data_IF_224939578805
#
_entry.id   IF_224939578805
#
_cell.length_a   1.000
_cell.length_b   1.000
_cell.length_c   1.000
_cell.angle_alpha   90.00
_cell.angle_beta   90.00
_cell.angle_gamma   90.00
#
_symmetry.space_group_name_H-M   'P 1'
#
loop_
_entity.id
_entity.type
_entity.pdbx_description
1 polymer ?
#
# COMPACT_ATOMS: atom_id res chain seq x y z
N UNK A 1 12.61 -17.07 -4.04
CA UNK A 1 11.09 -16.89 -3.45
C UNK A 1 10.80 -18.51 -3.53
N UNK A 2 10.58 -19.25 -4.42
CA UNK A 2 10.17 -20.47 -4.85
C UNK A 2 10.42 -21.57 -3.22
N UNK A 3 11.90 -21.56 -3.14
CA UNK A 3 12.21 -22.39 -2.14
C UNK A 3 11.90 -22.21 -0.82
N UNK A 4 11.81 -20.55 -0.62
CA UNK A 4 10.93 -20.14 0.32
C UNK A 4 9.52 -20.31 0.86
N UNK A 5 8.80 -20.31 -0.29
CA UNK A 5 7.34 -21.02 -0.46
C UNK A 5 7.07 -22.24 -0.54
N UNK A 6 8.07 -22.98 -0.59
CA UNK A 6 7.90 -24.73 -1.02
C UNK A 6 7.46 -25.13 -2.59
N UNK A 7 7.27 -23.94 -3.29
CA UNK A 7 6.58 -24.16 -4.37
C UNK A 7 7.84 -24.27 -5.61
N UNK A 8 6.83 -24.76 -7.05
CA UNK A 8 8.44 -25.07 -7.59
C UNK A 8 8.20 -23.76 -8.74
N UNK A 9 9.75 -23.70 -9.18
CA UNK A 9 10.07 -22.19 -9.74
C UNK A 9 9.11 -22.03 -10.80
N UNK A 10 8.90 -22.72 -11.84
CA UNK A 10 7.88 -22.58 -13.00
C UNK A 10 6.44 -22.16 -12.59
N UNK A 11 5.89 -22.81 -11.04
CA UNK A 11 4.97 -22.18 -10.88
C UNK A 11 4.93 -20.68 -10.44
N UNK A 12 5.50 -20.07 -10.10
CA UNK A 12 5.91 -19.11 -9.41
C UNK A 12 6.27 -17.78 -10.27
N UNK A 13 6.97 -18.71 -11.71
CA UNK A 13 6.95 -17.85 -12.77
C UNK A 13 5.39 -17.33 -13.48
N UNK A 14 5.28 -18.59 -13.72
CA UNK A 14 3.47 -18.59 -13.83
C UNK A 14 2.44 -17.31 -13.42
N UNK A 15 2.99 -17.26 -12.38
CA UNK A 15 1.70 -16.93 -11.13
C UNK A 15 2.38 -15.45 -11.48
N UNK A 16 3.39 -15.04 -11.41
CA UNK A 16 3.91 -13.65 -11.65
C UNK A 16 3.54 -12.98 -13.17
N UNK A 17 4.10 -13.80 -13.87
CA UNK A 17 3.56 -13.35 -15.24
C UNK A 17 2.15 -13.06 -15.54
N UNK A 18 1.18 -13.83 -15.19
CA UNK A 18 -0.46 -13.66 -14.68
C UNK A 18 -0.96 -12.66 -13.99
N UNK A 19 0.20 -11.85 -13.21
CA UNK A 19 0.04 -10.71 -12.09
C UNK A 19 -0.37 -11.12 -10.99
N UNK A 20 -0.60 -12.36 -10.35
CA UNK A 20 -1.37 -12.82 -9.07
C UNK A 20 -0.18 -12.84 -8.05
N UNK A 21 1.27 -12.76 -8.27
CA UNK A 21 2.10 -13.05 -7.15
C UNK A 21 2.97 -11.48 -7.83
N UNK A 22 3.29 -11.17 -7.13
CA UNK A 22 4.31 -9.85 -6.54
C UNK A 22 5.69 -10.29 -6.26
N UNK A 23 6.97 -9.84 -6.81
CA UNK A 23 8.26 -9.65 -6.33
C UNK A 23 8.71 -8.24 -5.88
N UNK A 24 8.50 -7.90 -5.03
CA UNK A 24 8.90 -6.14 -4.80
C UNK A 24 10.60 -6.58 -4.53
N UNK A 25 11.41 -5.66 -5.90
CA UNK A 25 12.51 -6.34 -5.72
C UNK A 25 13.02 -5.20 -6.55
N UNK A 26 13.55 -3.68 -6.34
CA UNK A 26 13.84 -2.63 -6.95
C UNK A 26 15.60 -2.79 -7.62
N UNK A 27 16.10 -2.59 -8.38
CA UNK A 27 17.12 -3.25 -8.91
C UNK A 27 18.45 -1.89 -8.21
N UNK A 28 18.22 -1.73 -7.38
CA UNK A 28 18.93 -0.50 -6.37
C UNK A 28 19.10 -1.06 -5.05
N UNK A 29 18.23 -1.68 -4.62
CA UNK A 29 18.13 -2.90 -3.40
C UNK A 29 19.36 -4.06 -3.14
N UNK A 30 20.02 -3.46 -3.07
CA UNK A 30 21.66 -4.73 -3.30
C UNK A 30 21.70 -5.21 -1.72
N UNK A 31 20.90 -5.48 -1.14
CA UNK A 31 21.03 -6.17 0.30
C UNK A 31 19.78 -7.09 0.06
N UNK A 32 18.52 -7.14 -0.61
CA UNK A 32 17.75 -7.93 -0.75
C UNK A 32 17.66 -9.14 -0.60
N UNK A 33 17.00 -9.73 0.49
CA UNK A 33 16.19 -11.38 -0.06
C UNK A 33 14.68 -11.38 -0.48
N UNK A 34 14.87 -11.38 -1.63
CA UNK A 34 13.30 -10.98 -2.38
C UNK A 34 12.27 -12.23 -1.77
N UNK A 35 11.27 -11.63 -1.57
CA UNK A 35 9.96 -12.39 -1.10
C UNK A 35 9.11 -12.27 -2.56
N UNK A 36 7.89 -13.27 -2.40
CA UNK A 36 6.64 -13.36 -3.03
C UNK A 36 5.49 -12.91 -2.16
N UNK A 37 4.70 -12.23 -3.00
CA UNK A 37 3.36 -12.11 -2.07
C UNK A 37 2.00 -12.07 -3.00
N UNK A 38 1.40 -13.06 -2.66
CA UNK A 38 -0.21 -13.16 -3.74
C UNK A 38 -1.12 -14.38 -2.99
N UNK A 39 -2.21 -14.47 -3.02
CA UNK A 39 -2.74 -15.47 -2.66
C UNK A 39 -2.76 -17.27 -2.45
N UNK A 40 -1.60 -17.66 -3.49
CA UNK A 40 -1.00 -18.64 -3.57
C UNK A 40 0.18 -19.06 -2.74
N UNK A 41 0.58 -18.38 -1.77
CA UNK A 41 1.78 -18.21 -0.88
C UNK A 41 1.40 -17.88 0.40
N UNK A 42 2.22 -18.46 1.23
CA UNK A 42 2.13 -17.81 2.29
C UNK A 42 1.93 -16.35 2.86
N UNK A 43 0.50 -16.05 3.35
CA UNK A 43 0.56 -14.18 3.95
C UNK A 43 1.64 -13.70 4.66
N UNK A 44 1.78 -12.23 4.23
CA UNK A 44 2.59 -11.89 4.81
C UNK A 44 2.55 -10.92 5.40
N UNK A 45 3.39 -10.54 6.18
CA UNK A 45 3.12 -9.02 7.42
C UNK A 45 3.58 -7.79 7.12
N UNK A 46 3.18 -7.09 6.58
CA UNK A 46 4.00 -5.31 6.62
C UNK A 46 4.08 -4.89 7.94
N UNK A 47 5.41 -4.48 8.67
CA UNK A 47 5.43 -3.33 9.17
C UNK A 47 5.44 -2.02 8.84
N UNK A 48 5.13 -1.14 9.69
CA UNK A 48 5.43 0.54 9.61
C UNK A 48 6.51 0.76 10.50
N UNK A 49 7.19 1.46 9.69
CA UNK A 49 7.97 2.31 10.66
C UNK A 49 8.36 3.72 10.06
N UNK A 50 8.97 4.73 10.26
CA UNK A 50 9.41 6.01 10.22
C UNK A 50 8.99 7.16 11.22
N UNK A 51 10.05 8.00 11.03
CA UNK A 51 10.25 9.34 11.76
C UNK A 51 8.94 9.93 11.81
N UNK A 52 8.31 10.83 12.46
CA UNK A 52 7.60 11.98 12.69
C UNK A 52 8.51 13.38 12.96
N UNK A 53 7.75 14.86 13.31
CA UNK A 53 7.80 15.99 13.55
C UNK A 53 8.72 15.80 15.12
N UNK A 54 8.04 14.80 15.85
CA UNK A 54 8.30 14.77 17.77
C UNK A 54 10.00 13.92 17.69
N UNK A 55 9.81 12.86 16.99
CA UNK A 55 10.73 11.65 16.51
C UNK A 55 11.69 11.72 15.30
N UNK A 56 12.84 12.29 15.33
CA UNK A 56 13.61 12.19 14.02
C UNK A 56 15.37 11.72 14.07
N UNK A 57 15.31 10.44 14.19
CA UNK A 57 16.69 9.97 14.70
C UNK A 57 16.92 8.62 13.74
N UNK A 58 17.94 8.35 12.70
CA UNK A 58 18.37 7.53 11.93
C UNK A 58 18.35 6.56 12.72
N UNK A 59 18.93 6.31 13.75
CA UNK A 59 19.43 5.04 14.64
C UNK A 59 18.34 4.20 14.75
N UNK A 60 17.36 5.25 15.78
CA UNK A 60 15.64 4.64 16.08
C UNK A 60 15.20 4.04 15.27
N UNK A 61 15.39 4.48 13.68
CA UNK A 61 14.33 3.88 12.71
C UNK A 61 15.12 2.48 12.58
N UNK A 62 16.31 2.54 12.66
CA UNK A 62 17.71 1.06 12.44
C UNK A 62 16.88 0.01 13.41
N UNK A 63 16.58 0.86 14.60
CA UNK A 63 16.57 -0.31 15.88
C UNK A 63 15.06 -0.67 15.80
N UNK A 64 13.65 -0.02 15.45
CA UNK A 64 12.36 0.09 14.78
C UNK A 64 12.46 -1.45 13.38
N UNK A 65 13.40 -0.91 12.73
CA UNK A 65 14.09 -2.01 10.91
C UNK A 65 14.11 -3.57 11.76
N UNK A 66 15.29 -3.40 12.55
CA UNK A 66 15.81 -4.77 13.54
C UNK A 66 14.78 -5.60 14.12
N UNK A 67 13.79 -4.82 14.94
CA UNK A 67 12.64 -5.44 15.85
C UNK A 67 11.72 -5.93 15.18
N UNK A 68 11.49 -5.03 13.52
CA UNK A 68 9.95 -5.65 12.48
C UNK A 68 10.18 -6.80 12.36
N UNK A 69 11.40 -6.97 11.90
CA UNK A 69 12.27 -8.24 11.02
C UNK A 69 12.74 -9.15 12.64
N UNK A 70 12.71 -8.58 13.13
CA UNK A 70 13.18 -10.17 14.63
C UNK A 70 11.82 -10.61 15.07
N UNK A 71 10.65 -10.03 14.85
CA UNK A 71 9.46 -10.34 15.33
C UNK A 71 8.67 -10.65 14.14
N UNK A 72 9.04 -10.99 13.24
CA UNK A 72 8.69 -11.75 11.79
C UNK A 72 7.96 -10.89 10.67
N UNK A 73 8.36 -9.52 10.34
CA UNK A 73 7.88 -9.03 9.71
C UNK A 73 8.60 -9.06 8.01
N UNK A 74 7.60 -9.79 6.99
CA UNK A 74 8.15 -9.83 5.69
C UNK A 74 8.39 -8.70 5.19
N UNK A 75 7.76 -7.68 5.40
CA UNK A 75 8.14 -6.06 4.51
C UNK A 75 7.90 -4.90 5.79
N UNK A 76 8.97 -4.17 5.03
CA UNK A 76 8.93 -2.59 6.10
C UNK A 76 8.33 -1.28 5.48
N UNK A 77 7.83 -0.54 5.61
CA UNK A 77 6.88 0.66 5.10
C UNK A 77 7.35 1.57 5.64
N UNK A 78 8.33 2.34 5.48
CA UNK A 78 8.73 3.72 5.48
C UNK A 78 7.53 4.96 5.38
N UNK A 79 7.40 5.42 6.75
CA UNK A 79 5.94 6.18 6.19
C UNK A 79 6.63 7.45 7.37
N UNK A 80 7.92 7.93 6.86
CA UNK A 80 8.35 8.83 7.56
C UNK A 80 7.84 10.21 7.06
N UNK A 81 7.66 11.16 8.03
CA UNK A 81 7.22 12.80 7.61
C UNK A 81 8.02 13.55 8.73
N UNK A 82 8.66 13.20 9.12
CA UNK A 82 9.05 14.44 9.78
C UNK A 82 10.42 14.86 9.14
N UNK A 83 11.18 15.48 9.70
CA UNK A 83 12.95 16.16 8.95
C UNK A 83 13.62 14.40 8.41
N UNK A 84 14.77 15.24 7.49
CA UNK A 84 15.77 14.08 6.58
C UNK A 84 15.17 12.89 6.02
N UNK A 85 13.94 12.42 5.34
CA UNK A 85 13.19 11.38 5.24
C UNK A 85 14.28 11.00 4.43
N UNK A 86 14.64 11.95 3.53
CA UNK A 86 15.59 10.52 2.45
C UNK A 86 16.54 10.15 2.78
N UNK A 87 17.65 10.79 3.51
CA UNK A 87 18.63 10.05 4.31
C UNK A 87 17.77 8.90 5.17
N UNK A 88 17.14 9.21 5.89
CA UNK A 88 16.05 8.06 6.99
C UNK A 88 16.35 6.91 6.13
N UNK A 89 15.73 7.13 5.10
CA UNK A 89 14.96 6.14 3.82
C UNK A 89 15.98 5.24 3.79
N UNK A 90 17.30 6.15 3.03
CA UNK A 90 18.75 5.27 2.40
C UNK A 90 19.35 4.34 3.84
N UNK A 91 19.17 5.04 4.50
CA UNK A 91 19.68 4.23 5.95
C UNK A 91 18.91 3.05 5.98
N UNK A 92 17.63 2.84 5.78
CA UNK A 92 16.56 2.03 6.46
C UNK A 92 16.70 0.96 5.13
N UNK A 93 16.83 1.21 4.06
CA UNK A 93 16.75 0.20 2.31
C UNK A 93 18.14 -0.31 2.75
N UNK A 94 19.61 0.29 2.89
CA UNK A 94 20.59 -0.16 3.38
C UNK A 94 20.58 -1.28 4.40
N UNK A 95 19.94 -1.31 4.95
CA UNK A 95 20.21 -2.52 5.68
C UNK A 95 18.95 -3.23 6.27
N UNK A 96 18.10 -3.24 5.37
CA UNK A 96 16.78 -3.96 5.33
C UNK A 96 17.62 -4.90 4.16
N UNK A 97 16.89 -6.97 5.12
CA UNK A 97 17.16 -7.58 3.74
C UNK A 97 15.69 -8.04 3.16
N UNK A 98 14.77 -6.91 3.92
CA UNK A 98 12.98 -7.37 3.55
C UNK A 98 12.83 -6.43 2.74
N UNK A 99 11.93 -6.85 1.91
CA UNK A 99 11.44 -4.95 0.52
C UNK A 99 10.51 -3.97 1.55
N UNK A 100 11.53 -2.69 0.88
CA UNK A 100 11.16 -1.50 1.90
C UNK A 100 9.96 -0.64 0.64
N UNK A 101 8.64 -0.35 1.38
CA UNK A 101 7.58 0.08 0.90
C UNK A 101 8.35 1.55 1.72
N UNK A 102 6.96 2.59 0.96
CA UNK A 102 6.95 4.04 0.76
C UNK A 102 5.94 4.49 0.11
N UNK A 103 4.97 5.84 0.50
CA UNK A 103 4.10 6.17 0.72
C UNK A 103 4.47 7.70 -0.20
N UNK A 104 4.57 7.92 -1.23
CA UNK A 104 5.07 9.08 -2.26
C UNK A 104 4.94 10.69 -1.48
N UNK A 105 3.23 10.35 -1.69
CA UNK A 105 2.56 11.77 -1.20
C UNK A 105 3.35 12.38 0.04
N UNK A 106 3.32 11.79 1.36
CA UNK A 106 4.12 11.89 2.43
C UNK A 106 4.97 12.52 2.49
N UNK A 107 6.32 12.79 1.35
CA UNK A 107 7.61 13.71 1.31
C UNK A 107 7.17 14.45 0.21
N UNK A 108 5.83 14.54 -0.80
CA UNK A 108 5.89 15.48 -1.57
C UNK A 108 5.20 16.86 -0.76
N UNK A 109 3.99 16.26 0.20
CA UNK A 109 3.62 16.78 1.01
C UNK A 109 4.35 17.59 1.77
N UNK A 110 5.42 17.22 2.42
CA UNK A 110 7.06 17.84 3.26
C UNK A 110 7.78 18.66 2.09
N UNK A 111 7.58 18.73 1.40
CA UNK A 111 8.23 19.78 0.19
C UNK A 111 7.27 20.82 0.35
N UNK A 112 6.17 21.26 0.26
CA UNK A 112 5.42 22.28 0.36
C UNK A 112 4.50 22.78 1.34
N UNK A 113 4.46 24.56 1.32
CA UNK A 113 3.80 25.19 2.59
C UNK A 113 2.19 24.44 2.47
N UNK A 114 1.63 23.93 1.53
CA UNK A 114 0.07 23.94 1.53
C UNK A 114 0.15 22.74 1.20
N UNK A 115 -0.77 21.61 1.22
CA UNK A 115 -1.39 20.48 0.49
C UNK A 115 -1.50 21.15 -1.26
N UNK A 116 -2.36 21.84 -0.62
CA UNK A 116 -3.08 22.61 -2.48
C UNK A 116 -1.45 22.77 -3.58
N UNK A 117 -0.35 23.16 -3.24
CA UNK A 117 0.28 23.67 -4.13
C UNK A 117 1.06 22.10 -4.45
N UNK A 118 1.11 20.89 -4.26
CA UNK A 118 1.03 19.52 -4.64
C UNK A 118 0.96 19.74 -6.47
N UNK A 119 1.87 19.55 -7.07
CA UNK A 119 1.51 19.59 -8.85
C UNK A 119 2.27 17.95 -9.20
N UNK A 120 1.41 17.47 -10.00
CA UNK A 120 2.20 16.73 -11.26
C UNK A 120 3.57 16.22 -10.98
N UNK A 121 4.57 17.15 -10.97
CA UNK A 121 5.71 17.38 -11.48
C UNK A 121 6.22 16.85 -10.21
N UNK A 122 6.18 17.49 -8.62
CA UNK A 122 6.74 17.58 -8.27
C UNK A 122 6.48 15.85 -7.43
N UNK A 123 5.29 15.41 -7.69
CA UNK A 123 5.01 14.25 -7.30
C UNK A 123 5.64 13.03 -8.45
N UNK A 124 5.95 12.90 -9.43
CA UNK A 124 6.89 12.82 -10.38
C UNK A 124 8.04 12.34 -9.99
N UNK A 125 8.61 13.81 -9.41
CA UNK A 125 10.71 13.82 -9.06
C UNK A 125 10.25 12.92 -7.58
N UNK A 126 9.69 12.95 -6.53
CA UNK A 126 9.62 12.31 -5.46
C UNK A 126 9.73 10.83 -5.53
N UNK A 127 8.57 10.28 -6.54
CA UNK A 127 8.57 9.18 -7.28
C UNK A 127 9.55 8.36 -7.86
N UNK A 128 10.71 9.43 -8.35
CA UNK A 128 11.82 8.88 -9.08
C UNK A 128 12.93 8.77 -7.68
N UNK A 129 12.95 9.93 -7.32
CA UNK A 129 14.33 9.74 -6.30
C UNK A 129 13.97 8.53 -5.21
N UNK A 130 12.69 8.07 -4.91
CA UNK A 130 12.34 6.96 -4.18
C UNK A 130 12.66 5.58 -5.07
N UNK A 131 12.56 5.87 -6.36
CA UNK A 131 12.79 4.39 -7.37
C UNK A 131 14.32 4.64 -7.42
N UNK A 132 14.94 5.61 -7.51
CA UNK A 132 16.47 5.67 -7.74
C UNK A 132 17.13 5.46 -6.24
N UNK A 133 16.71 5.35 -5.28
CA UNK A 133 16.73 4.99 -3.57
C UNK A 133 17.07 3.39 -3.44
N UNK A 134 15.56 2.96 -4.17
CA UNK A 134 16.04 1.28 -4.29
C UNK A 134 14.40 1.00 -3.28
N UNK A 135 13.25 2.02 -3.05
CA UNK A 135 12.19 1.39 -3.17
C UNK A 135 11.63 0.56 -3.58
N UNK A 136 11.44 -1.09 -2.92
CA UNK A 136 11.14 -1.72 -3.47
C UNK A 136 9.32 -2.09 -4.07
N UNK A 137 9.01 -1.09 -3.34
CA UNK A 137 7.14 -0.54 -3.49
C UNK A 137 6.63 0.71 -3.46
N UNK A 138 5.83 0.87 -3.84
CA UNK A 138 5.12 2.42 -3.46
C UNK A 138 3.62 2.31 -3.28
N UNK A 139 3.23 2.52 -2.09
CA UNK A 139 1.92 3.22 -2.24
C UNK A 139 1.51 4.40 -3.00
N UNK A 140 -0.04 4.35 -3.93
CA UNK A 140 -0.16 5.50 -5.19
C UNK A 140 -1.82 5.13 -4.79
N UNK A 141 -2.41 6.46 -4.24
CA UNK A 141 -3.70 6.73 -3.77
C UNK A 141 -4.25 6.76 -5.70
N UNK A 142 -4.43 6.13 -6.59
CA UNK A 142 -4.98 6.56 -7.54
C UNK A 142 -6.65 6.55 -8.04
N UNK A 143 -6.93 5.28 -7.10
CA UNK A 143 -8.06 4.91 -7.55
C UNK A 143 -9.28 6.09 -7.02
N UNK A 144 -8.61 6.92 -5.98
CA UNK A 144 -9.27 7.90 -5.84
C UNK A 144 -10.01 8.68 -6.71
N UNK A 145 -11.23 9.06 -7.29
CA UNK A 145 -11.56 10.24 -7.61
C UNK A 145 -12.17 11.17 -7.56
N UNK A 146 -12.55 12.47 -8.38
CA UNK A 146 -13.65 13.39 -8.11
C UNK A 146 -15.33 12.96 -7.86
N UNK A 147 -15.57 12.16 -8.47
CA UNK A 147 -16.64 11.34 -8.44
C UNK A 147 -16.64 10.62 -7.08
N UNK A 148 -16.18 10.51 -6.45
CA UNK A 148 -16.36 9.24 -5.42
C UNK A 148 -16.34 9.88 -4.16
N UNK A 149 -16.04 11.44 -4.22
CA UNK A 149 -15.74 12.45 -2.99
C UNK A 149 -17.51 12.65 -2.14
N UNK A 150 -18.32 13.36 -2.64
CA UNK A 150 -19.41 12.64 -2.74
C UNK A 150 -19.86 11.52 -2.17
N UNK A 151 -19.93 10.43 -1.99
CA UNK A 151 -20.33 9.54 -1.49
C UNK A 151 -19.83 8.75 -0.33
N UNK A 152 -18.50 9.06 0.17
CA UNK A 152 -17.52 9.46 1.23
C UNK A 152 -18.50 10.69 2.16
N UNK A 153 -18.93 11.54 1.67
CA UNK A 153 -19.49 12.30 2.84
C UNK A 153 -20.48 12.03 3.53
N UNK A 154 -21.39 10.73 3.13
CA UNK A 154 -22.62 10.69 4.44
C UNK A 154 -21.76 9.36 4.33
N UNK A 155 -20.39 8.93 5.01
CA UNK A 155 -19.30 8.04 6.22
C UNK A 155 -20.11 9.00 7.57
N UNK A 156 -19.62 8.25 8.23
CA UNK A 156 -19.93 8.38 9.51
C UNK A 156 -18.46 9.46 9.56
N UNK A 157 -17.33 8.32 9.48
CA UNK A 157 -15.69 9.01 9.43
C UNK A 157 -15.17 9.41 8.15
N UNK A 158 -16.08 9.51 7.36
CA UNK A 158 -15.78 10.14 5.99
C UNK A 158 -14.52 9.47 5.61
N UNK A 159 -13.28 9.52 5.16
CA UNK A 159 -12.20 9.39 4.88
C UNK A 159 -11.26 9.57 5.85
N UNK A 160 -10.81 8.24 6.08
CA UNK A 160 -9.88 8.55 6.90
C UNK A 160 -8.28 8.02 6.74
N UNK A 161 -8.19 7.11 5.20
CA UNK A 161 -7.25 7.25 4.63
C UNK A 161 -6.18 8.48 4.86
N UNK A 162 -4.98 8.85 5.53
CA UNK A 162 -4.00 10.06 5.61
C UNK A 162 -4.24 10.40 4.00
N UNK A 163 -3.32 9.46 2.98
CA UNK A 163 -2.79 10.03 1.56
C UNK A 163 -4.58 10.02 0.47
N UNK A 164 -5.49 9.26 1.11
CA UNK A 164 -6.85 9.60 0.74
C UNK A 164 -7.55 11.06 0.68
N UNK A 165 -7.53 11.27 1.70
CA UNK A 165 -7.62 12.08 2.56
C UNK A 165 -6.80 13.53 2.06
N UNK A 166 -6.00 13.85 1.96
CA UNK A 166 -4.98 15.13 1.34
C UNK A 166 -5.05 14.46 -0.10
N UNK A 167 -5.55 14.00 -1.04
CA UNK A 167 -5.56 13.66 -2.25
C UNK A 167 -7.39 14.38 -2.58
N UNK A 168 -8.21 14.29 -1.98
CA UNK A 168 -9.51 14.58 -2.06
C UNK A 168 -9.66 15.94 -1.48
N UNK A 169 -8.66 16.60 -0.21
CA UNK A 169 -8.36 17.84 -0.41
C UNK A 169 -8.08 18.62 -1.33
N UNK A 170 -6.85 18.31 -1.93
CA UNK A 170 -6.17 19.00 -3.05
C UNK A 170 -7.24 18.98 -4.54
N UNK A 171 -8.16 17.63 -4.36
CA UNK A 171 -9.02 17.54 -6.08
C UNK A 171 -10.11 18.82 -5.56
N UNK A 172 -10.44 18.84 -4.48
CA UNK A 172 -11.69 19.76 -3.85
C UNK A 172 -11.12 21.10 -4.11
N UNK A 173 -9.86 21.63 -3.61
CA UNK A 173 -9.36 22.63 -3.19
C UNK A 173 -8.56 23.64 -4.90
N UNK A 174 -8.63 22.67 -5.73
CA UNK A 174 -8.17 22.93 -7.39
C UNK A 174 -8.95 22.94 -8.15
N UNK A 175 -9.97 22.22 -7.89
CA UNK A 175 -11.26 21.52 -9.01
C UNK A 175 -10.52 20.83 -10.03
N UNK A 176 -9.66 19.93 -9.84
CA UNK A 176 -8.48 19.23 -11.02
C UNK A 176 -9.18 17.64 -10.32
N UNK A 177 -8.99 17.06 -11.18
CA UNK A 177 -8.91 15.41 -11.20
C UNK A 177 -7.39 15.31 -10.29
N UNK A 178 -7.47 13.97 -9.88
CA UNK A 178 -6.41 13.10 -8.97
C UNK A 178 -5.23 13.15 -9.40
N UNK A 179 -4.22 13.49 -9.27
CA UNK A 179 -2.92 13.99 -10.06
C UNK A 179 -1.99 12.47 -10.16
N UNK A 180 -2.04 11.68 -9.38
CA UNK A 180 -1.53 10.46 -9.46
C UNK A 180 -2.61 9.49 -10.27
N UNK A 181 -3.37 9.84 -10.53
CA UNK A 181 -5.11 9.20 -11.60
C UNK A 181 -3.98 9.94 -13.37
N UNK A 182 -3.91 11.17 -13.13
CA UNK A 182 -3.81 11.88 -14.41
C UNK A 182 -2.53 11.83 -15.18
N UNK A 183 -1.21 11.44 -13.87
CA UNK A 183 0.28 11.02 -14.04
C UNK A 183 0.83 9.60 -14.51
N UNK A 184 -0.34 8.66 -14.59
CA UNK A 184 -0.50 7.31 -13.81
C UNK A 184 0.32 6.28 -14.87
N UNK A 185 0.59 7.05 -16.35
CA UNK A 185 1.47 6.35 -17.07
C UNK A 185 2.66 6.93 -16.93
N UNK A 186 2.86 7.87 -16.93
CA UNK A 186 4.69 8.55 -16.72
C UNK A 186 4.76 7.75 -14.79
N UNK A 187 4.14 7.32 -14.36
CA UNK A 187 4.61 6.64 -12.58
C UNK A 187 4.96 5.54 -13.32
N UNK A 188 4.52 4.70 -14.24
CA UNK A 188 4.23 3.31 -14.92
C UNK A 188 5.70 3.37 -15.43
N UNK A 189 5.83 4.03 -16.26
CA UNK A 189 7.51 4.74 -17.21
C UNK A 189 8.51 4.18 -15.96
N UNK A 190 8.44 5.00 -14.70
CA UNK A 190 8.92 4.89 -13.80
C UNK A 190 9.52 3.85 -13.02
N UNK A 191 8.10 2.79 -12.30
CA UNK A 191 8.31 1.52 -12.32
C UNK A 191 8.66 0.49 -12.71
N UNK A 192 8.63 0.89 -14.15
CA UNK A 192 9.77 0.00 -15.36
C UNK A 192 11.10 0.07 -15.30
N UNK A 193 11.49 1.24 -15.15
CA UNK A 193 12.64 1.63 -15.37
C UNK A 193 13.53 1.27 -14.12
N UNK A 194 12.90 0.78 -13.26
CA UNK A 194 13.53 0.71 -11.82
C UNK A 194 13.05 -0.73 -10.94
N UNK A 195 12.25 -1.56 -11.30
CA UNK A 195 11.49 -2.38 -11.31
C UNK A 195 10.67 -2.08 -10.08
N UNK A 196 9.85 -1.07 -9.81
CA UNK A 196 9.05 -0.85 -8.65
C UNK A 196 8.06 -1.57 -8.89
N UNK A 197 7.51 -2.12 -7.44
CA UNK A 197 6.19 -2.79 -7.24
C UNK A 197 4.95 -1.60 -7.20
N UNK A 198 3.66 -1.86 -7.68
CA UNK A 198 3.14 -0.98 -7.08
C UNK A 198 1.64 -1.18 -6.51
N UNK A 199 1.86 -0.52 -5.21
CA UNK A 199 1.29 -1.15 -3.82
C UNK A 199 -0.20 0.08 -3.83
N UNK A 200 -1.53 -0.52 -5.13
CA UNK A 200 -2.47 0.76 -5.64
C UNK A 200 -2.91 0.52 -3.92
N UNK A 201 -3.20 2.12 -3.65
CA UNK A 201 -3.84 2.21 -2.11
C UNK A 201 -5.40 2.71 -1.91
N UNK A 202 -6.15 2.33 -1.06
CA UNK A 202 -7.49 2.30 -0.64
C UNK A 202 -7.56 3.68 0.02
N UNK A 203 -7.61 4.51 -0.87
CA UNK A 203 -8.25 6.08 -0.51
C UNK A 203 -9.25 6.47 0.56
N UNK A 204 -10.36 5.43 0.06
CA UNK A 204 -11.91 5.44 0.52
C UNK A 204 -12.02 4.12 1.50
N UNK A 205 -10.91 3.42 1.76
CA UNK A 205 -11.02 2.53 3.15
C UNK A 205 -11.83 3.14 4.38
N UNK A 206 -13.01 1.89 4.91
CA UNK A 206 -14.13 2.59 6.08
C UNK A 206 -12.94 2.69 6.92
N UNK A 207 -13.54 3.47 7.81
CA UNK A 207 -12.54 3.50 9.33
C UNK A 207 -13.16 3.07 10.67
N UNK A 208 -14.44 2.70 10.10
CA UNK A 208 -15.34 2.35 11.18
C UNK A 208 -16.20 0.84 10.23
N UNK A 209 -16.75 0.23 11.94
CA UNK A 209 -17.49 -1.08 10.89
C UNK A 209 -18.95 -0.55 10.12
N UNK A 210 -19.25 0.67 11.04
CA UNK A 210 -20.80 1.46 9.94
C UNK A 210 -20.81 2.02 8.52
N UNK A 211 -19.32 2.30 8.24
CA UNK A 211 -19.03 2.67 7.01
C UNK A 211 -18.82 1.90 6.15
N UNK A 212 -18.72 0.63 6.16
CA UNK A 212 -17.75 -0.91 5.82
C UNK A 212 -18.70 -1.20 4.43
N UNK A 213 -17.89 -1.85 3.46
CA UNK A 213 -18.64 -2.05 2.26
C UNK A 213 -20.04 -1.24 1.59
N UNK A 214 -19.36 0.13 1.52
CA UNK A 214 -20.33 1.15 1.18
C UNK A 214 -20.10 1.09 -0.53
N UNK A 215 -20.70 1.94 -1.06
CA UNK A 215 -20.42 2.59 -2.63
C UNK A 215 -18.90 3.14 -2.90
N UNK A 216 -18.34 3.91 -1.95
CA UNK A 216 -17.48 4.80 -1.90
C UNK A 216 -16.24 3.54 -1.81
N UNK A 217 -16.39 2.48 -1.43
CA UNK A 217 -15.29 1.92 -0.71
C UNK A 217 -15.17 0.68 -2.13
N UNK A 218 -16.06 0.36 -2.79
CA UNK A 218 -16.43 0.05 -4.33
C UNK A 218 -16.33 0.52 -5.49
N UNK A 219 -16.26 1.45 -5.08
CA UNK A 219 -16.52 2.24 -6.31
C UNK A 219 -14.92 2.50 -6.65
N UNK A 220 -14.21 2.83 -6.03
CA UNK A 220 -12.60 3.02 -5.53
C UNK A 220 -11.99 1.98 -6.15
N UNK A 221 -12.35 0.48 -5.67
CA UNK A 221 -12.18 -0.62 -6.01
C UNK A 221 -12.60 -1.02 -7.39
N UNK A 222 -13.37 -0.55 -7.74
CA UNK A 222 -13.60 -0.86 -9.33
C UNK A 222 -12.77 -0.21 -9.98
N UNK A 223 -12.00 1.27 -9.70
CA UNK A 223 -11.13 1.47 -10.75
C UNK A 223 -9.47 1.19 -9.98
N UNK A 224 -9.64 0.58 -8.80
CA UNK A 224 -7.97 -0.26 -9.02
C UNK A 224 -7.84 -1.03 -9.52
N UNK A 225 -8.90 -1.94 -10.19
CA UNK A 225 -9.23 -3.02 -11.10
C UNK A 225 -8.54 -2.82 -12.51
N UNK A 226 -9.38 -1.24 -12.70
CA UNK A 226 -8.69 -0.82 -14.22
C UNK A 226 -7.11 -0.25 -14.22
N UNK A 227 -6.65 0.09 -12.85
CA UNK A 227 -5.06 0.77 -12.47
C UNK A 227 -4.45 -1.20 -12.67
N UNK A 228 -5.23 -2.10 -12.33
CA UNK A 228 -4.30 -3.18 -12.01
C UNK A 228 -4.08 -3.21 -13.74
N UNK A 229 -5.06 -3.74 -14.45
CA UNK A 229 -4.86 -4.00 -16.19
C UNK A 229 -3.94 -2.99 -16.85
N UNK A 230 -3.77 -1.34 -15.96
CA UNK A 230 -3.00 -0.85 -16.68
C UNK A 230 -1.35 -1.04 -16.50
N UNK A 231 -1.41 -1.41 -15.28
CA UNK A 231 0.33 -2.03 -14.57
C UNK A 231 0.27 -3.19 -15.04
N UNK A 232 -0.48 -4.46 -15.67
CA UNK A 232 -0.36 -5.67 -16.48
C UNK A 232 0.46 -5.40 -17.59
N UNK A 233 -0.38 -4.59 -18.14
CA UNK A 233 -0.16 -3.80 -19.85
C UNK A 233 1.24 -2.98 -19.86
N UNK A 234 1.64 -2.26 -19.07
CA UNK A 234 2.99 -1.63 -18.64
C UNK A 234 3.98 -2.74 -18.86
N UNK A 235 3.62 -3.93 -17.93
CA UNK A 235 4.75 -4.85 -17.37
C UNK A 235 5.12 -4.57 -15.79
N UNK A 236 4.43 -3.85 -15.42
CA UNK A 236 4.74 -3.76 -14.12
C UNK A 236 3.77 -4.17 -12.78
N UNK A 237 4.26 -4.97 -11.96
CA UNK A 237 3.67 -5.84 -10.68
C UNK A 237 2.97 -4.76 -10.32
N UNK A 238 1.90 -5.65 -9.74
CA UNK A 238 0.88 -4.34 -8.92
C UNK A 238 0.47 -5.44 -7.72
N UNK A 239 -0.28 -5.01 -6.49
CA UNK A 239 -1.10 -5.37 -5.51
C UNK A 239 -2.08 -4.06 -5.80
N UNK A 240 -3.26 -4.34 -4.10
CA UNK A 240 -4.09 -3.71 -4.37
C UNK A 240 -4.22 -3.70 -2.59
N UNK A 241 -3.96 -2.43 -2.45
CA UNK A 241 -4.42 -1.97 -0.87
C UNK A 241 -6.37 -2.48 -0.39
N UNK A 242 -6.63 -2.60 0.33
CA UNK A 242 -8.36 -2.70 0.89
C UNK A 242 -8.10 -3.86 2.42
N UNK A 243 -9.70 -4.15 2.66
CA UNK A 243 -10.60 -2.81 2.89
C UNK A 243 -9.70 -2.74 4.60
N UNK A 244 -10.67 -1.61 4.97
CA UNK A 244 -10.29 -1.15 6.30
C UNK A 244 -11.12 -1.83 6.99
N UNK A 245 -11.71 -1.33 8.39
CA UNK A 245 -12.58 -1.49 9.27
C UNK A 245 -13.90 -2.26 8.88
N UNK A 246 -13.67 -3.64 8.19
CA UNK A 246 -15.35 -4.62 8.29
C UNK A 246 -15.87 -5.26 8.56
N UNK A 247 -16.95 -5.61 9.69
CA UNK A 247 -17.22 -6.86 10.44
C UNK A 247 -17.07 -7.94 9.65
N UNK A 248 -16.82 -8.79 10.38
CA UNK A 248 -16.08 -10.19 10.31
C UNK A 248 -17.05 -11.24 9.45
N UNK A 249 -18.81 -11.05 8.99
CA UNK A 249 -19.26 -11.51 8.31
C UNK A 249 -18.85 -11.33 7.14
N UNK A 250 -18.74 -10.19 6.84
CA UNK A 250 -18.13 -9.36 5.20
C UNK A 250 -16.95 -9.30 4.72
N UNK A 251 -15.81 -10.12 5.83
CA UNK A 251 -14.43 -10.51 5.15
C UNK A 251 -14.34 -11.08 4.18
N UNK A 252 -14.98 -12.40 3.80
CA UNK A 252 -15.19 -13.12 2.56
C UNK A 252 -15.49 -12.76 1.51
N UNK A 253 -16.71 -11.68 1.49
CA UNK A 253 -17.34 -11.13 0.50
C UNK A 253 -16.47 -10.09 -0.07
N UNK A 254 -15.84 -9.39 0.44
CA UNK A 254 -14.62 -8.56 0.68
C UNK A 254 -13.43 -8.87 -0.39
N UNK A 255 -13.07 -10.06 0.02
CA UNK A 255 -11.79 -10.50 -0.27
C UNK A 255 -12.73 -11.22 -1.65
N UNK A 256 -13.59 -11.82 -1.84
CA UNK A 256 -14.02 -12.38 -3.57
C UNK A 256 -14.07 -10.96 -4.07
N UNK A 257 -14.46 -9.74 -3.89
CA UNK A 257 -15.09 -8.80 -4.69
C UNK A 257 -13.89 -8.55 -4.96
N UNK A 258 -12.74 -8.09 -4.54
CA UNK A 258 -11.78 -8.00 -4.87
C UNK A 258 -10.55 -8.45 -5.63
N UNK A 259 -11.02 -10.25 -5.48
CA UNK A 259 -10.69 -11.23 -6.53
C UNK A 259 -10.85 -10.85 -7.94
N UNK A 260 -12.50 -10.67 -7.95
CA UNK A 260 -13.20 -10.31 -9.48
C UNK A 260 -12.69 -9.27 -9.97
N UNK A 261 -12.81 -7.73 -9.01
CA UNK A 261 -12.56 -6.78 -9.43
C UNK A 261 -11.37 -6.36 -9.89
N UNK A 262 -10.11 -6.92 -9.27
CA UNK A 262 -8.60 -6.33 -9.60
C UNK A 262 -8.36 -7.71 -10.51
N UNK A 263 -8.74 -8.66 -10.81
CA UNK A 263 -7.73 -9.96 -11.35
C UNK A 263 -7.23 -10.64 -10.99
N UNK A 264 -7.47 -10.94 -9.63
CA UNK A 264 -6.67 -12.07 -8.84
C UNK A 264 -5.41 -11.01 -8.57
N UNK A 265 -4.82 -10.08 -8.55
CA UNK A 265 -4.25 -9.08 -7.63
C UNK A 265 -3.91 -9.43 -7.02
N UNK A 266 -2.59 -9.77 -6.09
CA UNK A 266 -2.17 -9.70 -4.71
C UNK A 266 -2.74 -8.40 -3.73
N UNK A 267 -4.02 -9.18 -2.85
CA UNK A 267 -4.37 -8.05 -1.78
C UNK A 267 -3.76 -8.03 -0.54
N UNK A 268 -3.32 -6.69 -0.09
CA UNK A 268 -2.74 -6.06 0.84
C UNK A 268 -3.93 -5.46 1.68
N UNK A 269 -4.17 -6.14 2.85
CA UNK A 269 -5.42 -5.97 3.62
C UNK A 269 -5.16 -5.25 4.61
N UNK A 270 -5.60 -3.76 5.60
CA UNK A 270 -5.11 -3.40 6.62
C UNK A 270 -5.37 -4.70 7.89
N UNK A 271 -4.60 -4.03 8.95
CA UNK A 271 -4.39 -5.13 10.18
C UNK A 271 -5.71 -5.37 10.52
N UNK A 272 -6.08 -3.61 11.27
CA UNK A 272 -7.31 -3.72 11.88
C UNK A 272 -8.63 -4.22 11.19
N UNK A 273 -8.84 -5.16 10.97
CA UNK A 273 -9.92 -5.78 9.68
C UNK A 273 -11.49 -5.91 10.61
N UNK A 274 -11.20 -6.27 11.75
CA UNK A 274 -12.54 -6.12 12.95
C UNK A 274 -12.00 -5.11 13.97
N UNK A 275 -12.57 -4.31 13.86
CA UNK A 275 -12.64 -3.47 15.43
C UNK A 275 -13.58 -3.08 15.67
N UNK A 276 -13.90 -1.85 16.39
CA UNK A 276 -15.31 -1.38 16.72
C UNK A 276 -16.20 -2.02 17.87
N UNK A 277 -15.94 -3.28 17.91
CA UNK A 277 -16.98 -4.36 18.44
C UNK A 277 -15.82 -4.78 19.73
N UNK A 278 -14.88 -4.45 20.24
CA UNK A 278 -14.17 -5.22 21.73
C UNK A 278 -12.84 -4.32 21.63
N UNK A 279 -13.27 -2.24 22.11
CA UNK A 279 -12.36 -1.51 22.61
C UNK A 279 -11.63 -1.57 23.49
N UNK A 280 -10.43 -1.61 23.15
CA UNK A 280 -8.86 -1.56 24.34
C UNK A 280 -8.53 -3.35 23.62
N UNK A 281 -9.56 -3.96 23.19
CA UNK A 281 -8.77 -5.31 22.67
C UNK A 281 -8.86 -5.80 20.98
N UNK A 282 -8.31 -4.75 20.49
CA UNK A 282 -8.39 -4.18 18.86
C UNK A 282 -7.21 -5.84 18.64
N UNK A 283 -5.98 -5.74 19.36
CA UNK A 283 -5.10 -7.15 19.00
C UNK A 283 -5.68 -8.26 19.04
N UNK A 284 -6.52 -8.58 19.62
CA UNK A 284 -7.07 -9.66 19.51
C UNK A 284 -8.21 -10.06 18.17
N UNK A 285 -8.90 -8.80 18.14
CA UNK A 285 -10.26 -8.74 16.97
C UNK A 285 -9.33 -8.84 15.63
N UNK A 286 -8.48 -8.05 15.55
CA UNK A 286 -7.37 -7.70 14.38
C UNK A 286 -6.71 -9.18 14.26
N UNK A 287 -6.49 -9.79 15.28
CA UNK A 287 -5.58 -11.20 14.71
C UNK A 287 -6.79 -12.40 14.37
N UNK A 288 -7.86 -12.65 14.50
CA UNK A 288 -9.06 -13.03 14.30
C UNK A 288 -9.21 -12.61 12.82
N UNK A 289 -9.82 -11.65 12.34
CA UNK A 289 -10.18 -10.73 10.94
C UNK A 289 -9.33 -11.09 9.98
N UNK A 290 -7.95 -11.07 10.53
CA UNK A 290 -6.57 -10.69 10.04
C UNK A 290 -6.47 -12.45 9.53
N UNK A 291 -6.44 -13.27 10.17
CA UNK A 291 -6.91 -15.13 10.22
C UNK A 291 -7.82 -15.21 9.25
N UNK A 292 -9.07 -14.45 9.35
CA UNK A 292 -10.05 -15.14 8.22
C UNK A 292 -9.75 -14.42 7.04
N UNK A 293 -9.37 -12.95 7.22
CA UNK A 293 -8.70 -12.39 5.65
C UNK A 293 -7.83 -13.45 4.82
N UNK A 294 -6.99 -13.87 5.43
CA UNK A 294 -5.57 -15.02 5.22
C UNK A 294 -6.23 -16.17 4.74
N UNK A 295 -7.38 -16.58 5.10
CA UNK A 295 -7.87 -18.07 5.12
C UNK A 295 -8.66 -17.43 3.51
N UNK A 296 -9.23 -16.56 3.16
CA UNK A 296 -9.97 -16.24 2.01
C UNK A 296 -8.93 -15.36 1.13
N UNK A 297 -8.02 -15.18 1.17
CA UNK A 297 -6.73 -15.17 0.36
C UNK A 297 -6.12 -14.12 0.16
N UNK A 298 -5.97 -12.76 1.24
CA UNK A 298 -5.44 -11.99 1.41
C UNK A 298 -4.16 -12.28 1.63
N UNK A 299 -3.30 -11.66 0.61
CA UNK A 299 -1.78 -11.96 0.13
C UNK A 299 -0.93 -10.73 1.45
N UNK A 300 -1.28 -10.48 1.63
CA UNK A 300 -0.59 -9.66 2.87
C UNK A 300 -1.53 -8.95 4.24
N UNK A 301 -1.22 -8.55 5.02
CA UNK A 301 -1.51 -7.95 6.65
C UNK A 301 -0.48 -6.67 6.43
N UNK A 302 -1.26 -5.66 7.10
CA UNK A 302 -0.61 -4.33 8.27
C UNK A 302 -0.58 -4.94 9.12
N UNK A 303 0.40 -4.83 10.18
CA UNK A 303 0.27 -5.29 11.37
C UNK A 303 -0.46 -3.82 11.87
N UNK A 304 -1.18 -4.06 13.23
CA UNK A 304 -1.81 -2.88 14.26
C UNK A 304 -0.74 -2.47 14.89
#
# INVERSE_FOLDING_TARGET
VAAKEYQNPEFIREKVAAGHIVIPANIHHENLDPIGIGSALTTKINANIGNSALSSCPQQELEKLHNALKYGADTVMDLSTGANITNIRAVIIKNSPAPVGTVPVYEALSRVDSPSELNEELILDVIREQAEQGVDYMTIHAGLLREHIPMAKERLLRIVSRGGSIIAGWMQKNQKENPFYTAFDKILEICVEHDVTLSLGDGLRPGCLADASDDAQFAELAVLGQLVARCREAGVQAMVEGPGHIPLNEIEMNMKEEDRLCHGAPFYILGPVVTDCAPGYDHITSAIGGALGAFHGAAMLCYV
#
